data_IF_233398218267
#
_entry.id   IF_233398218267
#
_cell.length_a   1.000
_cell.length_b   1.000
_cell.length_c   1.000
_cell.angle_alpha   90.00
_cell.angle_beta   90.00
_cell.angle_gamma   90.00
#
_symmetry.space_group_name_H-M   'P 1'
#
loop_
_entity.id
_entity.type
_entity.pdbx_description
1 polymer ?
#
# COMPACT_ATOMS: atom_id res chain seq x y z
N UNK A 1 -33.38 -27.05 23.23
CA UNK A 1 -32.77 -26.38 22.32
C UNK A 1 -33.10 -26.42 21.13
N UNK A 2 -33.97 -26.61 20.45
CA UNK A 2 -33.67 -26.58 19.23
C UNK A 2 -34.60 -25.28 18.44
N UNK A 3 -34.94 -24.18 18.97
CA UNK A 3 -35.33 -22.51 18.46
C UNK A 3 -33.70 -22.38 18.41
N UNK A 4 -32.63 -22.30 18.84
CA UNK A 4 -31.17 -21.82 18.90
C UNK A 4 -30.24 -22.36 17.35
N UNK A 5 -30.86 -23.69 17.52
CA UNK A 5 -30.36 -24.38 16.35
C UNK A 5 -31.10 -24.17 14.93
N UNK A 6 -32.31 -23.80 15.31
CA UNK A 6 -33.08 -23.46 13.81
C UNK A 6 -32.90 -21.72 13.79
N UNK A 7 -32.33 -20.99 14.52
CA UNK A 7 -31.70 -19.46 14.32
C UNK A 7 -30.23 -20.33 13.96
N UNK A 8 -29.46 -19.99 13.91
CA UNK A 8 -28.17 -20.39 14.04
C UNK A 8 -27.89 -21.08 12.20
N UNK A 9 -28.63 -22.00 12.09
CA UNK A 9 -28.61 -22.75 10.51
C UNK A 9 -28.32 -21.56 9.46
N UNK A 10 -29.96 -20.27 9.48
CA UNK A 10 -29.69 -19.04 8.54
C UNK A 10 -27.97 -18.53 8.73
N UNK A 11 -27.83 -18.11 9.78
CA UNK A 11 -26.67 -17.43 10.19
C UNK A 11 -25.31 -18.02 9.93
N UNK A 12 -25.43 -19.11 9.56
CA UNK A 12 -24.18 -19.68 9.32
C UNK A 12 -24.20 -19.77 8.08
N UNK A 13 -25.45 -20.07 7.24
CA UNK A 13 -25.43 -20.24 5.71
C UNK A 13 -25.55 -18.62 4.75
N UNK A 14 -25.91 -17.63 5.89
CA UNK A 14 -25.55 -16.15 5.53
C UNK A 14 -24.16 -15.48 6.09
N UNK A 15 -23.47 -16.17 6.43
CA UNK A 15 -21.82 -15.99 6.89
C UNK A 15 -21.34 -14.78 5.62
N UNK A 16 -20.72 -13.71 6.45
CA UNK A 16 -20.70 -12.76 5.13
C UNK A 16 -19.24 -13.13 4.42
N UNK A 17 -20.14 -13.19 3.31
CA UNK A 17 -19.20 -13.58 1.94
C UNK A 17 -18.49 -13.22 1.10
N UNK A 18 -17.50 -12.08 2.18
CA UNK A 18 -16.97 -10.84 1.67
C UNK A 18 -15.22 -11.18 1.95
N UNK A 19 -15.07 -12.59 2.22
CA UNK A 19 -13.57 -12.77 2.87
C UNK A 19 -12.59 -12.68 1.65
N UNK A 20 -13.00 -13.31 -0.21
CA UNK A 20 -12.03 -12.69 -1.10
C UNK A 20 -12.00 -11.39 -1.79
N UNK A 21 -12.89 -10.72 -1.60
CA UNK A 21 -13.20 -8.92 -1.89
C UNK A 21 -12.26 -8.45 -0.84
N UNK A 22 -11.88 -8.88 0.26
CA UNK A 22 -11.04 -7.96 1.56
C UNK A 22 -9.86 -8.45 1.43
N UNK A 23 -9.88 -9.96 0.98
CA UNK A 23 -8.40 -10.56 1.04
C UNK A 23 -7.48 -9.45 -0.19
N UNK A 24 -8.40 -9.93 -1.59
CA UNK A 24 -8.03 -9.43 -2.61
C UNK A 24 -7.32 -7.56 -2.54
N UNK A 25 -8.33 -7.09 -1.76
CA UNK A 25 -8.23 -5.42 -1.69
C UNK A 25 -7.06 -5.40 -0.82
N UNK A 26 -7.23 -6.00 0.28
CA UNK A 26 -5.58 -5.99 1.02
C UNK A 26 -4.55 -6.68 0.91
N UNK A 27 -4.11 -7.69 0.29
CA UNK A 27 -2.78 -7.97 -0.76
C UNK A 27 -2.69 -6.95 -1.94
N UNK A 28 -3.43 -6.34 -2.46
CA UNK A 28 -2.90 -5.50 -4.16
C UNK A 28 -3.03 -4.30 -3.08
N UNK A 29 -3.51 -3.62 -2.00
CA UNK A 29 -3.60 -2.43 -1.49
C UNK A 29 -1.98 -2.75 -0.70
N UNK A 30 -1.57 -3.51 0.20
CA UNK A 30 -0.42 -3.99 0.39
C UNK A 30 0.91 -3.79 -0.50
N UNK A 31 0.96 -4.80 -1.61
CA UNK A 31 1.94 -4.61 -2.51
C UNK A 31 2.09 -3.23 -2.96
N UNK A 32 0.70 -2.45 -3.44
CA UNK A 32 0.80 -1.16 -3.82
C UNK A 32 1.35 -0.18 -2.88
N UNK A 33 1.24 -0.64 -1.55
CA UNK A 33 1.80 0.48 -0.22
C UNK A 33 3.65 -0.11 -0.15
N UNK A 34 4.06 -1.20 -0.78
CA UNK A 34 5.18 -1.25 0.13
C UNK A 34 6.22 -1.33 -1.35
N UNK A 35 5.64 -1.03 -2.93
CA UNK A 35 5.99 -0.82 -4.06
C UNK A 35 6.32 0.88 -4.28
N UNK A 36 5.09 1.89 -3.24
CA UNK A 36 5.08 3.08 -3.97
C UNK A 36 5.86 3.57 -2.68
N UNK A 37 5.94 3.40 -1.01
CA UNK A 37 6.54 3.44 0.04
C UNK A 37 8.67 3.36 -0.18
N UNK A 38 9.04 1.93 -0.63
CA UNK A 38 9.92 1.79 -1.20
C UNK A 38 10.66 2.53 -2.13
N UNK A 39 10.02 2.89 -3.13
CA UNK A 39 10.35 3.97 -4.11
C UNK A 39 10.48 5.42 -4.07
N UNK A 40 9.09 5.55 -2.86
CA UNK A 40 9.63 7.05 -1.88
C UNK A 40 10.95 6.86 -1.22
N UNK A 41 11.08 5.72 -0.05
CA UNK A 41 12.20 6.03 1.08
C UNK A 41 13.69 6.11 -0.20
N UNK A 42 13.61 4.89 -1.07
CA UNK A 42 14.92 5.01 -1.80
C UNK A 42 15.41 6.57 -2.08
N UNK A 43 14.59 7.46 -3.24
CA UNK A 43 14.24 8.90 -3.51
C UNK A 43 14.30 9.87 -2.28
N UNK A 44 14.39 9.61 -0.96
CA UNK A 44 14.01 10.55 0.00
C UNK A 44 15.72 10.97 0.63
N UNK A 45 15.66 11.83 1.44
CA UNK A 45 16.93 12.36 2.09
C UNK A 45 17.53 10.98 2.85
N UNK A 46 18.99 11.06 2.87
CA UNK A 46 19.16 9.47 3.55
C UNK A 46 19.86 10.01 4.74
N UNK A 47 19.29 8.79 5.50
CA UNK A 47 19.57 9.26 7.05
C UNK A 47 21.04 8.82 7.25
N UNK A 48 21.02 10.07 8.35
CA UNK A 48 22.65 10.25 9.17
C UNK A 48 23.52 8.99 9.25
N UNK A 49 25.11 8.48 8.59
CA UNK A 49 25.62 7.25 8.38
C UNK A 49 25.30 6.16 6.98
N UNK A 50 24.42 6.82 6.60
CA UNK A 50 24.42 6.20 5.08
C UNK A 50 24.84 7.04 4.02
N UNK A 51 25.70 7.93 3.93
CA UNK A 51 25.91 8.83 2.86
C UNK A 51 26.64 8.05 1.81
N UNK A 52 27.06 6.73 1.86
CA UNK A 52 28.23 6.31 1.01
C UNK A 52 27.35 4.74 0.27
N UNK A 53 26.15 5.22 0.59
CA UNK A 53 25.35 3.83 0.47
C UNK A 53 24.55 4.58 -0.77
N UNK A 54 24.82 4.02 -1.91
CA UNK A 54 23.65 4.41 -3.24
C UNK A 54 22.07 3.58 -3.11
N UNK A 55 21.66 4.07 -3.97
CA UNK A 55 19.90 3.43 -4.78
C UNK A 55 19.98 2.35 -5.41
N UNK A 56 19.44 1.12 -4.66
CA UNK A 56 19.66 0.36 -5.50
C UNK A 56 18.83 0.82 -7.36
N UNK A 57 19.52 -0.33 -8.54
CA UNK A 57 19.15 0.11 -9.83
C UNK A 57 17.98 -0.31 -9.84
N UNK A 58 17.28 -1.43 -9.34
CA UNK A 58 15.82 -1.28 -9.65
C UNK A 58 15.01 -0.45 -9.80
N UNK A 59 15.38 0.23 -8.57
CA UNK A 59 14.50 1.54 -7.98
C UNK A 59 14.28 2.75 -8.90
N UNK A 60 13.43 3.32 -9.87
CA UNK A 60 13.29 4.49 -10.44
C UNK A 60 13.51 5.62 -9.93
N UNK A 61 14.32 6.24 -10.42
CA UNK A 61 14.48 7.89 -9.91
C UNK A 61 13.37 8.36 -9.78
N UNK A 62 12.98 9.50 -8.76
CA UNK A 62 12.10 9.96 -9.26
C UNK A 62 12.72 12.00 -8.98
N UNK A 63 12.81 12.81 -9.94
CA UNK A 63 13.32 13.85 -9.62
C UNK A 63 12.54 14.96 -9.22
N UNK A 64 13.24 15.69 -8.12
CA UNK A 64 12.24 17.11 -7.71
C UNK A 64 12.09 18.03 -8.86
N UNK A 65 10.46 18.30 -9.09
CA UNK A 65 10.42 19.45 -9.53
C UNK A 65 10.53 20.88 -8.37
N UNK A 66 11.06 21.47 -8.74
CA UNK A 66 10.76 22.91 -7.45
C UNK A 66 9.49 23.71 -7.32
N UNK A 67 8.42 23.34 -8.27
CA UNK A 67 7.38 23.79 -8.39
C UNK A 67 6.32 23.06 -8.90
N UNK A 68 5.90 21.41 -8.36
CA UNK A 68 5.28 20.52 -8.31
C UNK A 68 4.00 21.06 -8.44
N UNK A 69 3.44 21.18 -9.31
CA UNK A 69 1.63 21.49 -9.63
C UNK A 69 1.20 23.13 -9.67
N UNK A 70 2.53 23.99 -9.28
CA UNK A 70 1.83 25.46 -9.65
C UNK A 70 2.11 26.00 -11.28
N UNK A 71 2.61 25.81 -12.04
CA UNK A 71 2.78 26.02 -13.40
C UNK A 71 4.00 27.30 -13.01
N UNK A 72 4.68 27.81 -14.29
CA UNK A 72 5.80 28.16 -14.99
C UNK A 72 6.88 27.63 -13.81
N UNK A 73 7.84 26.82 -14.85
CA UNK A 73 9.52 26.38 -14.38
C UNK A 73 10.35 27.49 -14.33
N UNK A 74 11.26 27.62 -13.23
CA UNK A 74 12.52 27.60 -12.96
C UNK A 74 13.68 28.27 -13.87
N UNK A 75 14.34 28.69 -13.70
CA UNK A 75 15.61 29.51 -14.38
C UNK A 75 16.28 28.91 -15.03
#
# INVERSE_FOLDING_TARGET
MHLLMQAAAPAAANSPHFPYAFTLVYVVGFIAAVTIGSIAWYNSKRPAGWESKERPDFVPKIDKEETPGLGEPKS
#
